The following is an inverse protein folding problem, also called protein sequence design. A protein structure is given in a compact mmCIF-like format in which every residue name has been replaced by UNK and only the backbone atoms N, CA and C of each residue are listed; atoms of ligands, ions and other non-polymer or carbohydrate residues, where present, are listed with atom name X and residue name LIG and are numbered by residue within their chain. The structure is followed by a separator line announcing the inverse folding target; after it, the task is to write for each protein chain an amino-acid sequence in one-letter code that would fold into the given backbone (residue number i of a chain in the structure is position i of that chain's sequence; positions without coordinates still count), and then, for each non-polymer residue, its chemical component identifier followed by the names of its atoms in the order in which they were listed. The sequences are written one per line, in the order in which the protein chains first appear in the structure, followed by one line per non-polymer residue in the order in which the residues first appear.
data_IF_001704479584
#
_entry.id   IF_001704479584
#
_cell.length_a   1.000
_cell.length_b   1.000
_cell.length_c   1.000
_cell.angle_alpha   90.00
_cell.angle_beta   90.00
_cell.angle_gamma   90.00
#
_symmetry.space_group_name_H-M   'P 1'
#
loop_
_entity.id
_entity.type
_entity.pdbx_description
1 polymer ?
#
# COMPACT_ATOMS: atom_id res chain seq x y z
N UNK A 1 4.61 -2.33 -13.33
CA UNK A 1 5.94 -1.85 -12.69
C UNK A 1 6.88 -2.44 -13.48
N UNK A 2 6.95 -3.64 -13.60
CA UNK A 2 8.11 -4.42 -14.57
C UNK A 2 8.43 -3.48 -15.74
N UNK A 3 7.99 -2.89 -17.14
CA UNK A 3 8.23 -2.38 -18.10
C UNK A 3 8.60 -0.99 -17.59
N UNK A 4 8.49 -0.57 -16.32
CA UNK A 4 8.95 0.92 -15.89
C UNK A 4 10.28 0.67 -15.57
N UNK A 5 10.35 -0.14 -14.49
CA UNK A 5 11.72 -0.44 -13.57
C UNK A 5 12.55 -1.09 -14.94
N UNK A 6 12.53 -1.43 -16.31
CA UNK A 6 13.36 -2.08 -16.97
C UNK A 6 13.60 -0.46 -18.46
N UNK A 7 13.25 0.59 -17.93
CA UNK A 7 13.35 1.89 -18.36
C UNK A 7 14.08 2.73 -17.90
N UNK A 8 13.73 2.54 -16.28
CA UNK A 8 14.37 3.37 -15.47
C UNK A 8 15.33 2.59 -15.40
N UNK A 9 15.94 1.50 -15.63
CA UNK A 9 17.09 0.70 -15.42
C UNK A 9 18.07 1.44 -16.41
N UNK A 10 17.98 1.44 -17.68
CA UNK A 10 18.67 1.92 -18.99
C UNK A 10 19.00 3.42 -18.89
N UNK A 11 18.00 4.42 -17.72
CA UNK A 11 18.30 5.64 -17.19
C UNK A 11 19.45 6.02 -16.34
N UNK A 12 19.53 4.99 -15.17
CA UNK A 12 20.18 5.21 -14.07
C UNK A 12 18.99 6.07 -13.09
N UNK A 13 17.71 5.89 -13.43
CA UNK A 13 16.25 6.50 -12.99
C UNK A 13 15.94 5.54 -11.73
N UNK A 14 16.04 6.33 -10.60
CA UNK A 14 15.18 5.87 -9.10
C UNK A 14 13.46 5.63 -9.71
N UNK A 15 13.09 4.20 -9.47
CA UNK A 15 11.47 4.06 -9.63
C UNK A 15 11.36 3.70 -7.78
N UNK A 16 9.95 4.59 -7.60
CA UNK A 16 9.15 4.34 -6.46
C UNK A 16 7.87 3.34 -7.18
N UNK A 17 7.20 2.48 -6.49
CA UNK A 17 6.23 2.01 -6.23
C UNK A 17 5.22 2.62 -5.71
N UNK A 18 4.16 3.06 -5.95
CA UNK A 18 3.45 3.66 -6.32
C UNK A 18 1.59 3.28 -5.85
N UNK A 19 0.82 2.88 -5.12
CA UNK A 19 -0.05 2.49 -5.08
C UNK A 19 -0.28 1.12 -5.20
N UNK A 20 -1.61 0.31 -4.39
CA UNK A 20 -1.93 -1.04 -4.29
C UNK A 20 -1.11 -1.73 -3.11
N UNK A 21 -0.31 -1.47 -2.28
CA UNK A 21 0.49 -1.76 -1.10
C UNK A 21 -0.70 -1.93 -0.29
N UNK A 22 -0.99 -3.49 -0.02
CA UNK A 22 -2.11 -4.17 1.43
C UNK A 22 -1.22 -4.49 2.36
N UNK A 23 -0.32 -5.12 2.26
CA UNK A 23 0.36 -6.00 3.09
C UNK A 23 2.16 -6.28 2.73
N UNK A 24 3.37 -6.71 3.85
CA UNK A 24 4.42 -7.26 3.42
C UNK A 24 4.76 -7.80 2.29
N UNK A 25 3.77 -8.89 1.87
CA UNK A 25 4.39 -9.79 0.64
C UNK A 25 4.04 -8.50 -0.83
N UNK A 26 3.04 -7.86 -0.88
CA UNK A 26 3.33 -6.57 -2.03
C UNK A 26 4.22 -5.88 -1.66
N UNK A 27 5.07 -5.54 -0.99
CA UNK A 27 6.57 -4.60 -0.80
C UNK A 27 7.08 -5.56 -1.34
N UNK A 28 7.44 -6.84 -0.77
CA UNK A 28 8.87 -7.41 -1.18
C UNK A 28 8.72 -7.60 -2.79
N UNK A 29 7.24 -7.93 -3.07
CA UNK A 29 7.31 -8.10 -4.89
C UNK A 29 7.72 -6.81 -5.61
N UNK A 30 7.34 -5.85 -4.58
CA UNK A 30 7.37 -4.32 -5.56
C UNK A 30 9.29 -4.12 -5.68
N UNK A 31 9.89 -4.06 -4.51
CA UNK A 31 11.09 -4.28 -3.82
C UNK A 31 12.07 -4.82 -4.89
N UNK A 32 11.21 -6.19 -5.32
CA UNK A 32 12.75 -6.76 -6.52
C UNK A 32 12.01 -6.16 -7.87
N UNK A 33 11.76 -5.07 -7.88
CA UNK A 33 11.28 -4.35 -9.26
C UNK A 33 11.79 -2.30 -9.55
N UNK A 34 11.32 -2.12 -7.95
CA UNK A 34 11.78 -0.82 -7.59
C UNK A 34 12.55 -0.52 -6.55
N UNK A 35 12.98 0.55 -6.50
CA UNK A 35 13.78 0.98 -5.05
C UNK A 35 13.16 1.22 -3.69
N UNK A 36 12.57 1.67 -3.86
CA UNK A 36 10.86 1.87 -2.44
C UNK A 36 9.30 1.78 -2.89
N UNK A 37 8.75 2.00 -1.95
CA UNK A 37 7.45 1.87 -2.12
C UNK A 37 6.93 3.32 -1.70
N UNK A 38 5.49 3.41 -1.94
CA UNK A 38 4.80 4.43 -1.42
C UNK A 38 3.18 3.73 -0.80
N UNK A 39 3.09 3.89 0.43
CA UNK A 39 2.13 3.38 1.02
C UNK A 39 1.32 4.43 1.49
N UNK A 40 0.15 4.08 1.05
CA UNK A 40 -1.00 5.20 1.34
C UNK A 40 -1.81 4.66 2.25
N UNK A 41 -2.81 3.67 1.78
CA UNK A 41 -4.09 3.39 2.90
C UNK A 41 -3.65 2.37 3.96
N UNK A 42 -1.93 1.45 3.88
CA UNK A 42 -1.77 0.32 5.23
C UNK A 42 -1.35 1.22 6.28
N UNK A 43 -1.00 3.06 6.11
CA UNK A 43 -0.63 3.61 7.22
C UNK A 43 -2.26 4.74 7.57
N UNK A 44 -3.22 4.95 6.82
CA UNK A 44 -4.20 5.80 6.97
C UNK A 44 -5.07 5.18 8.42
N UNK A 45 -5.15 4.02 9.03
CA UNK A 45 -5.75 3.41 10.07
C UNK A 45 -4.51 3.85 11.41
N UNK A 46 -3.61 4.52 11.29
CA UNK A 46 -2.58 4.40 12.09
C UNK A 46 -3.02 5.97 12.94
N UNK A 47 -2.29 5.99 14.46
CA UNK A 47 -2.87 6.89 15.29
C UNK A 47 -2.28 8.37 14.91
N UNK A 48 -0.88 8.38 14.21
CA UNK A 48 -0.27 9.28 13.87
C UNK A 48 -0.70 9.93 11.87
N UNK A 49 -1.56 8.95 11.57
CA UNK A 49 -2.26 9.65 10.32
C UNK A 49 -3.36 10.78 10.78
N UNK A 50 -3.55 11.55 10.21
CA UNK A 50 -4.57 12.50 9.57
C UNK A 50 -6.09 12.36 9.92
N UNK A 51 -7.08 12.85 10.21
CA UNK A 51 -8.43 11.72 10.67
C UNK A 51 -8.82 12.01 11.68
N UNK A 52 -10.27 11.72 12.11
CA UNK A 52 -10.98 11.89 13.03
C UNK A 52 -10.98 10.19 13.28
N UNK A 53 -10.90 9.80 14.88
CA UNK A 53 -11.52 8.47 14.81
C UNK A 53 -13.32 8.34 15.32
N UNK A 54 -13.82 7.28 14.54
CA UNK A 54 -15.39 7.54 14.91
C UNK A 54 -15.62 5.69 15.08
N UNK A 55 -15.67 5.82 16.04
CA UNK A 55 -16.75 4.66 16.92
C UNK A 55 -17.64 4.29 16.19
N UNK A 56 -18.16 2.49 15.96
CA UNK A 56 -19.07 1.84 14.60
C UNK A 56 -19.16 0.59 15.24
N UNK A 57 -20.14 0.42 16.00
CA UNK A 57 -20.81 -0.91 16.44
C UNK A 57 -20.02 -1.53 17.43
N UNK A 58 -18.92 -0.77 18.29
CA UNK A 58 -17.85 -1.00 19.17
C UNK A 58 -16.10 -1.45 18.40
N UNK A 59 -16.26 -0.74 17.74
CA UNK A 59 -14.84 -0.78 16.59
C UNK A 59 -14.51 0.95 15.91
N UNK A 60 -12.88 0.94 16.81
CA UNK A 60 -12.22 2.43 16.48
C UNK A 60 -12.37 2.19 14.85
N UNK A 61 -12.49 3.57 14.02
CA UNK A 61 -12.34 3.68 12.57
C UNK A 61 -11.60 4.83 12.61
N UNK A 62 -10.75 5.68 11.56
CA UNK A 62 -10.24 6.75 10.91
C UNK A 62 -11.09 6.86 9.49
N UNK A 63 -11.31 8.24 9.41
CA UNK A 63 -12.00 8.77 8.32
C UNK A 63 -10.50 8.93 7.36
N UNK A 64 -11.00 8.01 5.88
CA UNK A 64 -10.02 7.91 5.07
C UNK A 64 -10.73 8.85 3.75
N UNK A 65 -9.60 9.67 3.27
CA UNK A 65 -10.03 10.18 1.68
C UNK A 65 -8.64 10.01 0.85
N UNK A 66 -8.70 9.49 -0.62
CA UNK A 66 -7.62 9.11 -1.10
C UNK A 66 -7.61 10.95 -1.59
N UNK A 67 -6.28 11.14 -2.07
CA UNK A 67 -5.53 12.31 -2.31
C UNK A 67 -6.47 12.70 -3.42
N UNK A 68 -6.94 12.13 -4.18
CA UNK A 68 -8.54 12.40 -5.99
C UNK A 68 -9.57 12.55 -5.29
N UNK A 69 -9.82 12.55 -3.70
CA UNK A 69 -11.46 12.54 -3.30
C UNK A 69 -11.74 13.97 -3.62
N UNK A 70 -12.59 14.42 -3.76
CA UNK A 70 -13.61 15.74 -4.00
C UNK A 70 -13.02 16.21 -2.62
N UNK A 71 -13.36 15.73 -1.29
CA UNK A 71 -12.75 16.31 -0.05
C UNK A 71 -11.52 16.93 -0.01
N UNK A 72 -10.60 15.94 -0.68
CA UNK A 72 -9.33 16.48 -0.42
C UNK A 72 -8.81 17.36 -1.60
N UNK A 73 -9.24 17.64 -2.79
CA UNK A 73 -9.24 18.45 -3.61
C UNK A 73 -9.71 19.76 -3.16
N UNK A 74 -10.78 20.19 -2.48
CA UNK A 74 -11.88 21.30 -1.84
C UNK A 74 -10.52 21.69 -0.51
N UNK A 75 -9.77 21.13 -0.25
CA UNK A 75 -8.79 21.44 1.38
C UNK A 75 -7.31 21.69 -0.01
N UNK A 76 -7.06 21.50 -1.23
CA UNK A 76 -5.53 21.96 -1.71
C UNK A 76 -5.10 20.74 -2.36
N UNK A 77 -5.65 19.43 -2.59
CA UNK A 77 -4.95 18.68 -3.54
C UNK A 77 -4.85 18.49 -4.94
N UNK A 78 -5.98 19.44 -5.39
CA UNK A 78 -6.27 19.97 -6.75
C UNK A 78 -5.13 20.12 -7.64
N UNK A 79 -4.31 21.20 -6.70
CA UNK A 79 -2.78 21.50 -7.78
C UNK A 79 -2.23 20.39 -8.48
N UNK A 80 -2.44 18.91 -7.50
CA UNK A 80 -1.36 18.27 -7.59
C UNK A 80 -2.08 17.31 -8.85
N UNK A 81 -3.37 17.79 -9.25
CA UNK A 81 -4.34 16.83 -10.53
C UNK A 81 -4.19 17.87 -11.56
N UNK A 82 -3.34 19.45 -12.05
CA UNK A 82 -3.19 20.19 -12.55
C UNK A 82 -4.67 20.94 -12.54
N UNK A 83 -5.60 20.83 -11.55
CA UNK A 83 -6.36 21.63 -11.25
C UNK A 83 -6.45 22.99 -10.95
N UNK A 84 -6.85 24.20 -11.86
CA UNK A 84 -6.34 25.23 -10.94
C UNK A 84 -8.20 25.51 -10.05
N UNK A 85 -8.09 26.28 -9.16
CA UNK A 85 -9.21 26.09 -8.11
C UNK A 85 -10.45 27.38 -9.05
N UNK A 86 -11.12 26.57 -10.22
CA UNK A 86 -11.92 26.90 -10.62
C UNK A 86 -13.78 26.17 -10.07
N UNK A 87 -14.12 27.23 -9.14
CA UNK A 87 -15.55 26.68 -8.63
C UNK A 87 -16.66 26.02 -9.27
N UNK A 88 -16.33 26.03 -10.76
CA UNK A 88 -17.10 25.70 -11.73
C UNK A 88 -17.11 24.66 -12.64
N UNK A 89 -15.48 24.50 -12.65
CA UNK A 89 -15.48 23.17 -12.84
C UNK A 89 -15.81 21.92 -13.02
N UNK A 90 -16.27 20.77 -13.20
CA UNK A 90 -16.86 19.64 -13.02
C UNK A 90 -15.37 18.60 -12.70
N UNK A 91 -15.04 18.56 -11.70
CA UNK A 91 -13.76 17.99 -11.80
C UNK A 91 -13.89 16.37 -11.56
N UNK A 92 -13.59 15.45 -11.88
CA UNK A 92 -14.60 13.72 -11.69
C UNK A 92 -13.22 13.36 -10.35
N UNK A 93 -14.13 13.16 -9.61
CA UNK A 93 -13.61 12.66 -8.47
C UNK A 93 -12.39 10.99 -8.96
N UNK A 94 -11.48 11.10 -8.67
CA UNK A 94 -10.34 9.90 -8.84
C UNK A 94 -10.41 8.95 -7.77
N UNK A 95 -10.63 9.43 -6.28
CA UNK A 95 -10.38 9.02 -4.91
C UNK A 95 -11.78 8.73 -4.21
N UNK A 96 -11.63 8.19 -3.23
CA UNK A 96 -12.79 7.71 -2.80
C UNK A 96 -12.40 8.22 -1.32
N UNK A 97 -14.01 8.66 -0.03
CA UNK A 97 -13.78 8.80 0.66
C UNK A 97 -14.48 7.64 1.38
N UNK A 98 -13.98 7.30 2.91
CA UNK A 98 -14.43 5.87 3.55
C UNK A 98 -13.54 6.17 4.79
N UNK A 99 -13.84 4.45 5.58
CA UNK A 99 -13.52 4.55 6.87
C UNK A 99 -12.20 3.15 6.97
N UNK A 100 -10.95 3.77 7.83
CA UNK A 100 -10.05 2.62 7.61
C UNK A 100 -10.33 2.26 9.28
N UNK A 101 -10.14 0.91 9.74
CA UNK A 101 -10.22 0.53 11.02
C UNK A 101 -8.62 0.84 11.55
N UNK A 102 -8.90 1.24 12.88
CA UNK A 102 -7.73 2.08 13.28
C UNK A 102 -6.70 0.62 13.71
N UNK A 103 -5.48 0.78 13.80
CA UNK A 103 -4.88 -0.11 13.95
C UNK A 103 -3.73 0.04 14.80
N UNK A 104 -3.55 1.39 15.64
CA UNK A 104 -2.99 1.83 16.91
C UNK A 104 -1.32 2.53 16.49
N UNK A 105 -0.18 2.57 16.19
CA UNK A 105 1.08 3.20 16.31
C UNK A 105 1.29 2.54 14.96
N UNK A 106 1.74 3.80 14.06
CA UNK A 106 2.84 3.80 13.25
C UNK A 106 4.00 2.42 13.42
N UNK A 107 4.75 2.66 14.58
CA UNK A 107 5.50 1.78 15.19
C UNK A 107 5.45 0.37 14.93
N UNK A 108 4.15 -0.05 15.44
CA UNK A 108 3.72 -1.25 15.45
C UNK A 108 3.51 -1.83 13.43
N UNK A 109 2.82 -1.15 13.11
CA UNK A 109 2.30 -1.14 11.53
C UNK A 109 3.71 -1.52 11.03
N UNK A 110 5.12 -0.57 11.32
CA UNK A 110 5.75 -1.06 10.66
C UNK A 110 6.79 -2.33 10.99
N UNK A 111 6.87 -2.56 12.69
CA UNK A 111 7.78 -3.77 12.83
C UNK A 111 6.70 -4.71 12.28
N UNK A 112 5.93 -4.84 11.67
CA UNK A 112 5.01 -5.75 11.22
C UNK A 112 5.42 -6.14 9.67
N UNK A 113 5.33 -4.80 8.70
CA UNK A 113 5.70 -5.12 7.81
C UNK A 113 7.16 -5.42 7.41
N UNK A 114 8.18 -4.61 8.20
CA UNK A 114 9.61 -5.31 7.98
C UNK A 114 9.92 -6.80 8.83
N UNK A 115 8.92 -7.23 9.82
CA UNK A 115 9.29 -8.73 9.81
C UNK A 115 8.83 -9.00 8.76
N UNK A 116 7.40 -9.32 7.87
CA UNK A 116 6.91 -9.67 6.48
C UNK A 116 8.13 -9.12 6.06
N UNK A 117 8.92 -8.80 5.21
CA UNK A 117 9.48 -8.13 4.14
C UNK A 117 10.93 -9.51 4.47
N UNK A 118 11.42 -9.45 6.13
CA UNK A 118 12.19 -10.32 6.26
C UNK A 118 12.09 -11.85 5.98
N UNK A 119 11.34 -12.04 6.32
CA UNK A 119 10.59 -13.48 6.44
C UNK A 119 10.48 -13.66 4.47
N UNK A 120 9.71 -12.63 3.78
CA UNK A 120 9.73 -12.81 1.91
C UNK A 120 11.90 -12.91 1.54
N UNK A 121 12.43 -12.09 2.21
CA UNK A 121 13.86 -12.44 2.09
C UNK A 121 14.55 -13.33 2.28
N UNK A 122 14.46 -13.85 3.56
CA UNK A 122 14.83 -15.09 3.58
C UNK A 122 14.25 -16.44 2.94
N UNK A 123 12.80 -16.82 2.30
CA UNK A 123 12.44 -17.37 1.62
C UNK A 123 13.02 -17.28 0.35
N UNK A 124 13.66 -15.98 -0.25
CA UNK A 124 14.91 -15.94 -1.50
C UNK A 124 15.77 -16.21 -1.32
N UNK A 125 16.46 -16.46 0.10
CA UNK A 125 18.12 -16.52 0.48
C UNK A 125 18.76 -14.99 0.07
N UNK A 126 17.53 -13.87 0.55
CA UNK A 126 18.60 -12.71 -0.04
C UNK A 126 18.64 -12.26 1.05
N UNK A 127 19.91 -11.78 1.82
CA UNK A 127 20.19 -10.83 2.44
C UNK A 127 20.10 -8.96 2.29
N UNK A 128 20.48 -9.28 1.34
CA UNK A 128 19.59 -7.48 1.07
C UNK A 128 18.88 -7.00 -0.01
N UNK A 129 18.49 -6.09 -0.64
CA UNK A 129 17.60 -5.91 -1.64
C UNK A 129 18.20 -5.94 -2.90
N UNK A 130 19.36 -5.83 -3.43
CA UNK A 130 20.19 -5.85 -4.17
C UNK A 130 20.08 -7.72 -4.65
N UNK A 131 20.39 -8.47 -3.38
CA UNK A 131 20.16 -10.18 -3.91
C UNK A 131 18.62 -10.18 -4.22
N UNK A 132 17.76 -9.90 -3.31
CA UNK A 132 16.30 -9.90 -3.81
C UNK A 132 16.12 -9.82 -5.03
N UNK A 133 16.52 -8.40 -5.90
CA UNK A 133 16.17 -8.56 -7.16
C UNK A 133 16.61 -9.44 -7.93
N UNK A 134 18.32 -9.75 -7.85
CA UNK A 134 19.14 -11.03 -8.58
C UNK A 134 17.96 -12.40 -8.57
N UNK A 135 17.96 -12.53 -7.21
CA UNK A 135 16.92 -13.80 -6.73
C UNK A 135 15.92 -14.27 -7.02
N UNK A 136 15.30 -12.99 -7.51
CA UNK A 136 13.34 -13.12 -7.66
C UNK A 136 12.82 -13.71 -8.65
N UNK A 137 12.09 -14.69 -8.83
CA UNK A 137 11.77 -15.56 -10.19
C UNK A 137 9.98 -15.46 -9.85
N UNK A 138 9.31 -15.60 -11.06
CA UNK A 138 7.89 -15.04 -10.95
C UNK A 138 7.38 -16.50 -12.05
N UNK A 139 6.02 -16.71 -11.55
CA UNK A 139 5.46 -17.44 -11.63
C UNK A 139 3.84 -16.89 -12.17
N UNK A 140 3.36 -17.52 -12.98
CA UNK A 140 2.10 -17.34 -13.42
C UNK A 140 1.12 -17.93 -12.71
N UNK A 141 0.34 -17.45 -11.92
CA UNK A 141 -0.29 -18.26 -10.94
C UNK A 141 -1.86 -17.92 -11.30
N UNK A 142 -2.88 -18.95 -11.83
CA UNK A 142 -4.74 -18.80 -12.05
C UNK A 142 -4.73 -18.68 -10.86
N UNK A 143 -6.37 -18.60 -11.11
CA UNK A 143 -7.10 -17.83 -10.27
C UNK A 143 -7.53 -18.85 -8.99
N UNK A 144 -7.66 -19.93 -9.53
CA UNK A 144 -7.77 -21.59 -9.03
C UNK A 144 -6.66 -21.41 -8.15
N UNK A 145 -4.94 -21.71 -8.04
CA UNK A 145 -3.93 -21.42 -7.55
C UNK A 145 -3.62 -19.91 -6.10
N UNK A 146 -4.48 -18.65 -6.77
CA UNK A 146 -4.57 -18.03 -5.97
C UNK A 146 -5.60 -18.04 -4.53
N UNK A 147 -6.86 -19.14 -5.18
CA UNK A 147 -7.45 -19.12 -3.91
C UNK A 147 -6.95 -20.25 -3.27
N UNK A 148 -6.36 -21.41 -3.45
CA UNK A 148 -5.48 -22.38 -2.49
C UNK A 148 -4.61 -22.05 -1.88
N UNK A 149 -3.86 -20.87 -2.37
CA UNK A 149 -2.78 -20.03 -1.45
C UNK A 149 -3.08 -19.12 -0.56
N UNK A 150 -4.12 -19.19 -0.31
CA UNK A 150 -4.71 -18.75 0.91
C UNK A 150 -5.18 -19.71 1.98
N UNK A 151 -5.50 -19.28 3.16
CA UNK A 151 -6.28 -20.35 4.61
C UNK A 151 -7.04 -20.08 3.76
N UNK A 152 -7.99 -21.67 3.73
CA UNK A 152 -9.42 -22.19 3.63
C UNK A 152 -9.80 -23.08 4.74
N UNK A 153 -10.66 -23.49 4.44
CA UNK A 153 -11.34 -24.22 5.68
C UNK A 153 -11.04 -23.94 7.14
N UNK A 154 -10.75 -22.50 7.23
CA UNK A 154 -10.67 -22.16 8.79
C UNK A 154 -10.92 -21.11 9.19
N UNK A 155 -11.49 -20.49 10.43
CA UNK A 155 -11.81 -19.24 10.53
C UNK A 155 -10.88 -18.26 10.99
N UNK A 156 -10.03 -17.62 10.84
CA UNK A 156 -9.43 -16.94 11.20
C UNK A 156 -9.18 -15.91 12.33
N UNK A 157 -8.70 -16.62 13.30
CA UNK A 157 -9.16 -15.79 14.69
C UNK A 157 -8.32 -14.21 14.48
N UNK A 158 -9.13 -13.24 14.35
CA UNK A 158 -8.84 -12.18 14.88
C UNK A 158 -8.07 -11.58 16.56
N UNK A 159 -6.89 -12.17 16.56
CA UNK A 159 -6.13 -11.75 17.96
C UNK A 159 -6.49 -10.36 18.01
N UNK A 160 -6.98 -9.98 18.78
CA UNK A 160 -7.17 -8.58 19.29
C UNK A 160 -5.99 -7.85 20.07
N UNK A 161 -5.36 -7.46 19.73
CA UNK A 161 -4.15 -7.14 20.17
C UNK A 161 -4.28 -5.04 20.70
#
# INVERSE_FOLDING_TARGET
LYVCSRAAARRGVTLLADGGITKSGDIVKALTLAHGVICGGIFAGCNEAPGEVVEISGKLYKQYRGMGSLAAMKIGSATRYGHTPNPTAKVAAEGIEALKEAVGSVDRVLAQLIGGMQSGMGYLGAANLAQLRDKARYIRVSAAGMKEAVPHDVVELKTGH
#
